data_IF_501939500322
#
_entry.id   IF_501939500322
#
_cell.length_a   1.000
_cell.length_b   1.000
_cell.length_c   1.000
_cell.angle_alpha   90.00
_cell.angle_beta   90.00
_cell.angle_gamma   90.00
#
_symmetry.space_group_name_H-M   'P 1'
#
loop_
_entity.id
_entity.type
_entity.pdbx_description
1 polymer ?
#
# COMPACT_ATOMS: atom_id res chain seq x y z
N UNK A 1 14.34 -12.34 -12.00
CA UNK A 1 14.80 -10.90 -12.30
C UNK A 1 13.56 -10.00 -11.39
N UNK A 2 14.37 -9.48 -11.03
CA UNK A 2 13.36 -7.93 -10.18
C UNK A 2 13.25 -7.05 -10.64
N UNK A 3 12.02 -6.55 -10.71
CA UNK A 3 11.71 -5.01 -10.85
C UNK A 3 10.68 -4.35 -9.49
N UNK A 4 11.20 -3.26 -9.71
CA UNK A 4 10.51 -2.53 -8.36
C UNK A 4 9.75 -1.09 -9.27
N UNK A 5 8.48 -0.75 -8.89
CA UNK A 5 7.84 0.61 -9.25
C UNK A 5 7.16 1.21 -7.80
N UNK A 6 7.22 2.54 -8.18
CA UNK A 6 6.74 3.28 -6.90
C UNK A 6 5.75 4.39 -7.46
N UNK A 7 4.58 4.02 -6.14
CA UNK A 7 3.20 5.15 -6.17
C UNK A 7 3.16 5.64 -5.06
N UNK A 8 2.54 7.08 -5.45
CA UNK A 8 2.33 8.08 -4.51
C UNK A 8 1.11 8.22 -3.88
N UNK A 9 0.80 8.32 -2.58
CA UNK A 9 -0.43 9.03 -2.01
C UNK A 9 -0.90 9.64 -0.79
N UNK A 10 -1.96 10.63 -0.88
CA UNK A 10 -1.96 11.38 0.92
C UNK A 10 -2.84 10.78 1.50
N UNK A 11 -2.61 10.46 2.95
CA UNK A 11 -3.43 9.73 3.76
C UNK A 11 -3.34 10.31 5.19
N UNK A 12 -4.65 10.70 5.88
CA UNK A 12 -4.48 11.01 7.57
C UNK A 12 -4.37 9.79 8.06
N UNK A 13 -4.14 9.89 8.86
CA UNK A 13 -3.68 8.69 10.31
C UNK A 13 -3.75 9.73 11.83
N UNK A 14 -4.44 8.84 12.60
CA UNK A 14 -3.15 8.83 13.99
C UNK A 14 -2.92 7.13 15.14
N UNK A 15 -1.27 7.36 15.87
CA UNK A 15 -1.35 6.91 16.73
C UNK A 15 -1.95 6.61 18.06
N UNK A 16 -3.26 6.08 18.34
CA UNK A 16 -3.91 6.38 19.33
C UNK A 16 -2.49 5.73 20.82
N UNK A 17 -3.06 6.79 21.80
CA UNK A 17 -2.10 6.60 23.00
C UNK A 17 -0.54 6.90 22.80
N UNK A 18 -0.16 7.37 21.61
CA UNK A 18 1.31 7.88 21.54
C UNK A 18 1.65 8.58 22.09
N UNK A 19 2.62 8.55 23.00
CA UNK A 19 3.19 9.51 23.73
C UNK A 19 3.69 10.88 23.72
N UNK A 20 3.93 11.15 21.81
CA UNK A 20 4.60 12.16 21.00
C UNK A 20 3.54 12.63 20.28
N UNK A 21 3.82 13.27 19.31
CA UNK A 21 2.36 14.26 18.06
C UNK A 21 1.58 12.97 17.20
N UNK A 22 1.90 12.32 17.06
CA UNK A 22 1.82 11.14 16.19
C UNK A 22 0.26 10.48 16.77
N UNK A 23 0.08 11.17 18.20
CA UNK A 23 -1.30 10.63 18.93
C UNK A 23 -2.67 12.07 18.14
N UNK A 24 -2.02 12.50 17.71
CA UNK A 24 -2.25 14.00 17.07
C UNK A 24 -3.03 13.58 15.40
N UNK A 25 -4.31 14.12 14.86
CA UNK A 25 -4.89 14.09 13.60
C UNK A 25 -3.77 14.60 12.95
N UNK A 26 -3.66 14.12 11.73
CA UNK A 26 -2.04 14.60 10.96
C UNK A 26 -2.46 13.38 9.88
N UNK A 27 -1.41 13.88 8.72
CA UNK A 27 -1.15 12.88 7.70
C UNK A 27 0.62 13.06 6.87
N UNK A 28 0.39 12.11 6.06
CA UNK A 28 1.74 11.94 5.18
C UNK A 28 1.37 12.26 3.56
N UNK A 29 2.36 12.56 2.84
CA UNK A 29 2.36 12.02 1.39
C UNK A 29 3.68 10.59 1.39
N UNK A 30 2.27 9.86 1.69
CA UNK A 30 2.81 8.23 1.26
C UNK A 30 3.71 7.72 0.07
N UNK A 31 4.77 7.05 -0.23
CA UNK A 31 5.04 6.76 -1.29
C UNK A 31 5.28 4.61 -0.89
N UNK A 32 4.57 4.03 -1.74
CA UNK A 32 4.40 2.62 -2.01
C UNK A 32 5.66 2.27 -2.94
N UNK A 33 6.79 1.51 -2.54
CA UNK A 33 7.40 0.82 -3.33
C UNK A 33 6.85 -0.77 -3.49
N UNK A 34 7.09 -1.07 -4.69
CA UNK A 34 6.44 -2.80 -4.81
C UNK A 34 7.90 -3.32 -5.60
N UNK A 35 8.12 -4.48 -4.83
CA UNK A 35 9.14 -5.21 -5.95
C UNK A 35 8.84 -6.73 -6.29
N UNK A 36 8.71 -6.71 -7.33
CA UNK A 36 8.48 -8.42 -7.67
C UNK A 36 9.68 -8.74 -8.37
N UNK A 37 9.30 -10.38 -8.46
CA UNK A 37 9.99 -11.10 -9.11
C UNK A 37 9.65 -12.09 -10.14
N UNK A 38 10.25 -12.54 -11.31
CA UNK A 38 9.90 -13.59 -12.54
C UNK A 38 11.06 -13.66 -13.17
N UNK A 39 10.36 -14.25 -14.22
CA UNK A 39 11.55 -14.84 -15.49
C UNK A 39 11.15 -13.68 -16.46
N UNK A 40 11.73 -13.11 -17.29
CA UNK A 40 12.00 -12.65 -18.86
C UNK A 40 11.19 -13.24 -19.56
N UNK A 41 10.44 -12.69 -19.72
CA UNK A 41 9.18 -13.60 -21.15
C UNK A 41 10.49 -13.08 -22.21
N UNK A 42 10.62 -14.67 -22.82
CA UNK A 42 11.03 -14.67 -24.05
C UNK A 42 10.54 -15.38 -25.22
N UNK A 43 9.22 -15.71 -25.20
CA UNK A 43 8.39 -15.40 -26.49
C UNK A 43 8.79 -14.46 -27.32
N UNK A 44 9.31 -13.77 -28.52
CA UNK A 44 9.46 -13.11 -29.42
C UNK A 44 8.09 -11.82 -29.64
N UNK A 45 7.08 -12.43 -30.01
CA UNK A 45 5.99 -12.05 -30.39
C UNK A 45 5.14 -11.72 -29.01
N UNK A 46 5.35 -11.89 -28.08
CA UNK A 46 4.66 -11.56 -27.36
C UNK A 46 4.88 -10.12 -26.86
N UNK A 47 3.78 -8.82 -26.08
CA UNK A 47 3.52 -7.69 -26.40
C UNK A 47 4.87 -7.59 -25.52
N UNK A 48 5.15 -7.80 -24.19
CA UNK A 48 5.70 -7.90 -23.06
C UNK A 48 7.33 -8.50 -22.98
N UNK A 49 7.64 -8.82 -24.96
CA UNK A 49 9.18 -9.64 -25.01
C UNK A 49 10.15 -8.89 -24.49
N UNK A 50 10.83 -9.34 -23.61
CA UNK A 50 12.12 -8.97 -22.88
C UNK A 50 11.84 -8.48 -21.59
N UNK A 51 10.87 -8.48 -21.18
CA UNK A 51 10.33 -8.28 -19.89
C UNK A 51 9.72 -9.19 -18.66
N UNK A 52 9.85 -8.65 -17.13
CA UNK A 52 9.32 -9.84 -16.52
C UNK A 52 7.65 -8.80 -16.62
N UNK A 53 8.05 -7.89 -16.50
CA UNK A 53 6.00 -7.41 -16.64
C UNK A 53 6.27 -6.10 -16.80
N UNK A 54 4.96 -5.32 -17.74
CA UNK A 54 4.78 -3.98 -18.20
C UNK A 54 4.65 -3.41 -16.67
N UNK A 55 4.98 -2.54 -16.35
CA UNK A 55 5.08 -1.79 -14.88
C UNK A 55 3.93 -0.73 -15.06
N UNK A 56 3.04 -0.72 -16.12
CA UNK A 56 1.61 -0.29 -16.10
C UNK A 56 0.74 -1.27 -15.41
N UNK A 57 0.92 -2.25 -15.88
CA UNK A 57 0.20 -3.61 -14.99
C UNK A 57 0.36 -3.56 -13.73
N UNK A 58 1.43 -3.57 -13.49
CA UNK A 58 1.96 -3.66 -12.08
C UNK A 58 1.54 -2.49 -11.17
N UNK A 59 1.34 -0.86 -11.65
CA UNK A 59 0.74 -0.12 -11.31
C UNK A 59 -0.59 -0.15 -10.90
N UNK A 60 -1.21 -0.64 -11.97
CA UNK A 60 -2.85 -0.68 -12.39
C UNK A 60 -3.10 -1.68 -10.91
N UNK A 61 -2.63 -2.14 -10.91
CA UNK A 61 -3.45 -3.15 -9.69
C UNK A 61 -3.01 -2.94 -8.44
N UNK A 62 -1.79 -2.29 -8.00
CA UNK A 62 -1.82 -1.56 -6.50
C UNK A 62 -2.56 -0.45 -6.61
N UNK A 63 -2.74 0.40 -7.80
CA UNK A 63 -3.83 1.48 -7.33
C UNK A 63 -5.06 1.18 -7.36
N UNK A 64 -5.34 0.25 -8.00
CA UNK A 64 -6.92 -0.29 -7.77
C UNK A 64 -7.24 -0.57 -6.01
N UNK A 65 -6.24 -1.58 -5.90
CA UNK A 65 -6.61 -2.28 -4.74
C UNK A 65 -5.89 -1.84 -3.65
N UNK A 66 -4.62 -0.70 -3.46
CA UNK A 66 -4.26 -0.13 -2.09
C UNK A 66 -4.23 1.33 -2.45
N UNK A 67 -3.62 1.82 -3.85
CA UNK A 67 -3.45 3.39 -3.19
C UNK A 67 -4.60 3.88 -3.71
N UNK A 68 -5.82 3.74 -4.52
CA UNK A 68 -7.16 4.68 -4.90
C UNK A 68 -7.91 4.82 -3.79
N UNK A 69 -7.65 3.44 -3.02
CA UNK A 69 -8.70 3.23 -1.04
C UNK A 69 -8.05 4.34 -0.29
N UNK A 70 -6.54 4.13 -0.47
CA UNK A 70 -6.25 4.81 0.75
C UNK A 70 -5.97 6.57 0.14
N UNK A 71 -5.83 6.84 -0.82
CA UNK A 71 -5.97 8.13 -0.98
C UNK A 71 -7.15 8.93 -0.44
N UNK A 72 -6.00 10.38 -0.12
CA UNK A 72 -7.06 11.24 0.47
C UNK A 72 -8.07 10.74 1.18
N UNK A 73 -8.11 9.38 1.99
CA UNK A 73 -8.79 8.48 3.55
C UNK A 73 -8.09 9.19 4.74
N UNK A 74 -8.72 9.09 5.79
CA UNK A 74 -8.43 8.78 6.88
C UNK A 74 -8.05 7.35 7.46
N UNK A 75 -7.16 6.75 8.03
CA UNK A 75 -6.77 5.85 7.92
C UNK A 75 -6.90 5.22 10.08
N UNK A 76 -8.33 4.92 10.43
CA UNK A 76 -8.37 4.57 11.83
C UNK A 76 -8.50 3.44 12.03
N UNK A 77 -7.56 3.30 13.17
CA UNK A 77 -7.61 1.70 13.93
C UNK A 77 -8.90 1.50 14.65
N UNK A 78 -9.72 0.34 14.08
CA UNK A 78 -11.33 -0.27 14.29
C UNK A 78 -11.39 0.17 15.86
N UNK A 79 -10.41 0.13 16.62
CA UNK A 79 -10.70 0.41 18.36
C UNK A 79 -10.38 1.36 18.64
N UNK A 80 -10.60 2.36 17.75
CA UNK A 80 -9.92 4.00 18.09
C UNK A 80 -11.47 4.93 17.62
N UNK A 81 -12.24 4.40 18.93
CA UNK A 81 -14.08 4.56 18.75
C UNK A 81 -14.32 5.95 18.67
N UNK A 82 -13.39 6.68 19.60
CA UNK A 82 -13.41 8.34 19.17
C UNK A 82 -13.61 9.09 17.95
N UNK A 83 -12.41 8.64 17.15
CA UNK A 83 -11.84 9.00 16.25
C UNK A 83 -13.20 8.54 14.94
N UNK A 84 -13.33 6.88 15.13
CA UNK A 84 -14.69 6.58 14.06
C UNK A 84 -15.44 7.41 14.68
N UNK A 85 -16.13 7.68 15.92
CA UNK A 85 -17.53 8.21 16.12
C UNK A 85 -17.64 9.72 15.44
N UNK A 86 -16.40 10.15 15.39
CA UNK A 86 -16.54 11.49 14.91
C UNK A 86 -16.38 11.75 13.20
N UNK A 87 -15.53 10.49 12.81
CA UNK A 87 -15.70 10.51 11.56
C UNK A 87 -17.24 9.85 10.57
N UNK A 88 -17.75 9.11 11.69
CA UNK A 88 -18.92 8.53 11.04
C UNK A 88 -19.78 9.82 10.77
N UNK A 89 -19.69 10.92 11.88
CA UNK A 89 -21.00 11.86 11.50
C UNK A 89 -20.21 12.84 10.51
N UNK A 90 -19.34 12.98 10.02
CA UNK A 90 -18.93 13.72 8.73
C UNK A 90 -19.28 13.02 7.68
N UNK A 91 -20.56 14.02 6.83
CA UNK A 91 -21.01 13.54 5.51
C UNK A 91 -19.75 13.15 4.44
N UNK A 92 -20.26 11.99 3.58
CA UNK A 92 -19.20 11.68 2.78
C UNK A 92 -17.73 11.55 2.85
N UNK A 93 -17.59 11.33 3.98
CA UNK A 93 -15.81 11.45 4.46
C UNK A 93 -15.52 9.77 4.55
N UNK A 94 -14.15 9.76 3.56
CA UNK A 94 -13.62 8.90 3.00
C UNK A 94 -12.67 8.01 4.22
N UNK A 95 -13.28 6.93 5.10
CA UNK A 95 -12.61 6.68 6.29
C UNK A 95 -12.47 5.21 5.45
N UNK A 96 -10.97 4.40 5.91
CA UNK A 96 -10.93 3.30 5.70
C UNK A 96 -10.61 2.95 7.22
N UNK A 97 -10.79 2.07 7.50
CA UNK A 97 -11.14 1.17 8.76
C UNK A 97 -10.06 -0.08 8.45
N UNK A 98 -8.74 0.40 9.77
CA UNK A 98 -7.77 -0.31 9.95
C UNK A 98 -7.71 -1.60 10.75
N UNK A 99 -7.32 -2.40 10.28
CA UNK A 99 -7.37 -3.77 11.36
C UNK A 99 -6.63 -3.67 12.94
N UNK A 100 -5.35 -3.04 12.49
CA UNK A 100 -4.32 -2.43 13.67
C UNK A 100 -4.07 -1.01 13.43
N UNK A 101 -2.97 -0.66 14.42
CA UNK A 101 -3.30 0.37 14.37
C UNK A 101 -1.97 1.18 13.27
N UNK A 102 -2.65 2.52 12.58
CA UNK A 102 -2.03 2.30 11.20
C UNK A 102 -0.73 2.92 11.43
N UNK A 103 0.37 2.36 11.77
CA UNK A 103 1.81 2.70 11.39
C UNK A 103 2.52 2.56 10.54
N UNK A 104 3.40 3.06 10.02
CA UNK A 104 3.85 2.58 8.74
C UNK A 104 4.41 1.09 8.51
N UNK A 105 4.67 0.42 9.56
CA UNK A 105 5.15 -1.04 9.62
C UNK A 105 3.53 -1.54 9.06
N UNK A 106 2.50 -1.41 10.18
CA UNK A 106 1.27 -1.95 10.31
C UNK A 106 0.76 -1.52 8.37
N UNK A 107 0.71 -0.44 8.09
CA UNK A 107 0.27 -0.02 6.48
C UNK A 107 1.13 -0.94 5.68
N UNK A 108 2.44 -1.03 5.49
CA UNK A 108 3.42 -2.23 4.79
C UNK A 108 2.60 -3.23 4.64
N UNK A 109 2.67 -4.19 6.19
CA UNK A 109 2.08 -5.38 5.95
C UNK A 109 0.76 -5.75 5.51
N UNK A 110 -0.52 -4.32 5.78
CA UNK A 110 -1.43 -4.64 5.11
C UNK A 110 -1.41 -4.46 3.70
N UNK A 111 -0.59 -3.31 3.02
CA UNK A 111 -0.26 -3.32 1.37
C UNK A 111 0.30 -4.66 1.06
N UNK A 112 0.90 -5.28 1.79
CA UNK A 112 2.25 -6.63 1.25
C UNK A 112 0.86 -7.82 1.29
N UNK A 113 -0.05 -7.63 1.94
CA UNK A 113 -1.05 -8.77 2.32
C UNK A 113 -2.25 -9.18 0.85
N UNK A 114 -2.43 -7.28 1.02
CA UNK A 114 -3.11 -7.25 0.02
C UNK A 114 -2.26 -7.73 -1.24
N UNK A 115 -1.54 -6.64 -1.66
CA UNK A 115 -0.66 -6.88 -3.17
C UNK A 115 -0.83 -8.68 -3.68
N UNK A 116 -0.02 -9.26 -2.63
CA UNK A 116 0.08 -10.92 -3.00
C UNK A 116 -0.85 -11.23 -3.01
N UNK A 117 -2.05 -11.39 -3.00
CA UNK A 117 -3.11 -12.42 -2.96
C UNK A 117 -3.71 -11.71 -4.77
N UNK A 118 -3.37 -10.21 -4.92
CA UNK A 118 -3.80 -9.71 -6.29
C UNK A 118 -3.02 -9.87 -7.57
N UNK A 119 -1.71 -9.50 -7.10
CA UNK A 119 -0.77 -9.91 -8.11
C UNK A 119 -0.87 -12.14 -8.46
N UNK A 120 -1.21 -12.83 -7.49
CA UNK A 120 -1.13 -14.35 -7.75
C UNK A 120 -2.38 -14.52 -7.91
N UNK A 121 -3.41 -13.84 -8.15
CA UNK A 121 -4.68 -14.13 -8.83
C UNK A 121 -5.04 -13.61 -9.69
N UNK A 122 -4.00 -13.08 -10.57
CA UNK A 122 -4.36 -12.33 -12.16
C UNK A 122 -3.25 -12.96 -12.61
N UNK A 123 -1.85 -12.83 -11.94
CA UNK A 123 -0.51 -13.63 -12.91
C UNK A 123 -0.02 -15.09 -12.32
N UNK A 124 -0.52 -15.69 -11.31
CA UNK A 124 -0.02 -17.53 -10.71
C UNK A 124 1.59 -16.99 -10.36
N UNK A 125 2.01 -17.92 -11.13
CA UNK A 125 3.75 -18.01 -10.45
C UNK A 125 4.23 -17.41 -11.08
N UNK A 126 3.78 -16.75 -12.06
CA UNK A 126 4.76 -15.87 -12.93
C UNK A 126 5.09 -14.81 -12.09
N UNK A 127 4.70 -14.00 -11.40
CA UNK A 127 5.14 -12.86 -10.47
C UNK A 127 5.00 -13.48 -9.10
N UNK A 128 6.12 -12.85 -8.38
CA UNK A 128 6.08 -12.93 -6.58
C UNK A 128 6.27 -12.29 -6.51
N UNK A 129 5.11 -11.50 -5.28
CA UNK A 129 5.73 -10.26 -4.62
C UNK A 129 6.93 -10.29 -3.59
N UNK A 130 8.03 -9.80 -3.24
CA UNK A 130 9.40 -10.08 -2.48
C UNK A 130 9.40 -9.04 -1.66
N UNK A 131 9.00 -7.27 -1.80
CA UNK A 131 8.70 -6.29 -1.15
C UNK A 131 7.38 -5.73 -1.17
N UNK A 132 6.93 -5.14 -0.24
CA UNK A 132 6.45 -3.75 -0.04
C UNK A 132 7.02 -2.92 0.74
N UNK A 133 7.73 -1.72 0.61
CA UNK A 133 8.27 -0.39 1.33
C UNK A 133 7.13 0.47 1.49
N UNK A 134 6.96 1.12 2.26
CA UNK A 134 6.05 2.20 2.64
C UNK A 134 6.84 3.35 3.15
N UNK A 135 6.80 4.03 2.60
CA UNK A 135 7.76 5.76 3.15
C UNK A 135 6.75 6.40 3.79
N UNK A 136 6.49 6.89 4.85
CA UNK A 136 5.44 8.01 6.05
C UNK A 136 6.66 9.18 5.56
N UNK A 137 7.67 9.31 5.81
CA UNK A 137 8.37 10.31 5.18
C UNK A 137 9.33 9.89 3.67
N UNK A 138 9.89 11.69 3.56
CA UNK A 138 11.59 10.65 2.44
C UNK A 138 12.63 10.09 3.15
N UNK A 139 12.87 9.80 4.38
CA UNK A 139 13.56 9.38 5.38
C UNK A 139 13.53 8.40 6.48
N UNK A 140 12.06 8.12 6.31
CA UNK A 140 11.66 6.78 7.31
C UNK A 140 10.37 6.24 6.50
N UNK A 141 10.61 4.93 6.51
CA UNK A 141 10.15 3.84 6.03
C UNK A 141 9.71 2.57 6.88
N UNK A 142 8.93 1.48 6.04
CA UNK A 142 8.85 0.22 6.68
C UNK A 142 9.09 -0.86 5.63
N UNK A 143 9.80 -1.81 5.45
CA UNK A 143 9.99 -3.24 4.83
C UNK A 143 8.75 -4.55 5.32
N UNK A 144 7.91 -4.52 4.51
CA UNK A 144 7.24 -6.06 4.32
C UNK A 144 7.77 -6.98 3.35
N UNK A 145 8.11 -7.73 3.98
CA UNK A 145 9.04 -9.33 2.92
C UNK A 145 8.33 -10.32 2.79
N UNK A 146 8.42 -10.95 1.61
CA UNK A 146 8.03 -12.44 1.64
C UNK A 146 8.48 -13.69 2.23
#
# INVERSE_FOLDING_TARGET
MQITTRLEFDAGHRIPNHKSQCRNLHGHRYALEITLSGDIIAAENASEAGMVMDFSDVKRIARESVVDVWDHAFLVFKNDKLVLDFLNNLPNHKTVIFPSVPTAENMAAEAFRILKSEYKDTYGNHLKLERVRLYETPNSWADALA
#
